data_IF_457802550631
#
_entry.id   IF_457802550631
#
_cell.length_a   1.000
_cell.length_b   1.000
_cell.length_c   1.000
_cell.angle_alpha   90.00
_cell.angle_beta   90.00
_cell.angle_gamma   90.00
#
_symmetry.space_group_name_H-M   'P 1'
#
loop_
_entity.id
_entity.type
_entity.pdbx_description
1 polymer ?
#
# COMPACT_ATOMS: atom_id res chain seq x y z
N UNK A 1 0.31 -16.12 12.14
CA UNK A 1 0.82 -15.26 11.27
C UNK A 1 2.25 -14.75 10.76
N UNK A 2 3.09 -14.88 12.44
CA UNK A 2 4.70 -14.44 11.89
C UNK A 2 5.27 -15.56 11.27
N UNK A 3 5.04 -17.12 11.58
CA UNK A 3 5.78 -17.55 10.41
C UNK A 3 5.46 -18.05 8.79
N UNK A 4 3.83 -17.20 8.86
CA UNK A 4 3.63 -16.85 7.91
C UNK A 4 4.60 -16.10 6.66
N UNK A 5 4.86 -14.82 7.77
CA UNK A 5 5.11 -13.56 6.97
C UNK A 5 6.98 -13.67 6.94
N UNK A 6 7.19 -14.61 7.86
CA UNK A 6 8.99 -14.84 7.90
C UNK A 6 9.12 -15.63 6.25
N UNK A 7 7.93 -16.73 6.44
CA UNK A 7 8.08 -17.79 4.96
C UNK A 7 8.03 -16.59 3.66
N UNK A 8 7.50 -15.94 3.41
CA UNK A 8 6.71 -14.98 2.69
C UNK A 8 7.84 -13.82 2.27
N UNK A 9 8.55 -13.61 3.71
CA UNK A 9 9.86 -12.33 3.50
C UNK A 9 11.08 -13.49 2.64
N UNK A 10 11.56 -14.13 3.36
CA UNK A 10 12.36 -15.26 3.02
C UNK A 10 12.14 -15.51 1.86
N UNK A 11 10.90 -16.38 1.04
CA UNK A 11 10.97 -16.17 -0.40
C UNK A 11 11.30 -14.86 -0.85
N UNK A 12 10.62 -14.16 -0.86
CA UNK A 12 10.40 -12.59 -1.94
C UNK A 12 12.10 -12.12 -1.70
N UNK A 13 13.08 -11.96 -1.17
CA UNK A 13 14.55 -11.89 -0.58
C UNK A 13 15.14 -13.04 -1.71
N UNK A 14 14.90 -13.86 -1.57
CA UNK A 14 15.53 -14.63 -2.21
C UNK A 14 15.56 -14.71 -3.77
N UNK A 15 13.90 -14.87 -4.20
CA UNK A 15 13.49 -14.48 -5.59
C UNK A 15 14.60 -12.66 -5.89
N UNK A 16 14.75 -12.01 -4.92
CA UNK A 16 15.13 -10.77 -5.28
C UNK A 16 16.80 -10.72 -5.47
N UNK A 17 17.79 -11.67 -5.01
CA UNK A 17 18.83 -11.62 -4.71
C UNK A 17 19.30 -12.79 -6.62
N UNK A 18 18.18 -13.78 -6.72
CA UNK A 18 17.74 -14.34 -7.88
C UNK A 18 17.82 -13.74 -9.21
N UNK A 19 17.56 -12.65 -9.44
CA UNK A 19 16.91 -11.37 -9.91
C UNK A 19 18.07 -10.21 -10.13
N UNK A 20 18.51 -10.95 -9.46
CA UNK A 20 19.85 -9.67 -9.56
C UNK A 20 21.55 -10.36 -10.20
N UNK A 21 21.19 -12.00 -10.16
CA UNK A 21 22.12 -12.63 -10.53
C UNK A 21 22.72 -13.60 -9.04
N UNK A 22 22.62 -13.13 -8.02
CA UNK A 22 23.22 -13.03 -6.68
C UNK A 22 22.72 -14.33 -6.19
N UNK A 23 24.18 -15.30 -5.70
CA UNK A 23 23.55 -16.70 -4.78
C UNK A 23 23.10 -15.89 -3.21
N UNK A 24 22.37 -16.83 -2.78
CA UNK A 24 22.20 -16.96 -0.92
C UNK A 24 23.57 -16.91 -0.67
N UNK A 25 24.40 -18.02 -0.96
CA UNK A 25 25.53 -18.19 -0.36
C UNK A 25 26.87 -16.95 -1.01
N UNK A 26 26.70 -16.77 -2.18
CA UNK A 26 27.88 -15.53 -2.27
C UNK A 26 27.13 -14.19 -1.73
N UNK A 27 25.97 -13.84 -0.94
CA UNK A 27 25.74 -12.76 -0.76
C UNK A 27 26.21 -12.77 1.28
N UNK A 28 25.81 -13.93 1.51
CA UNK A 28 26.44 -14.63 3.07
C UNK A 28 27.76 -14.67 2.80
N UNK A 29 28.41 -14.46 2.51
CA UNK A 29 29.90 -14.75 2.30
C UNK A 29 30.35 -13.12 2.31
N UNK A 30 29.77 -12.00 1.14
CA UNK A 30 29.98 -11.10 1.34
C UNK A 30 29.72 -9.99 2.53
N UNK A 31 28.48 -10.38 3.09
CA UNK A 31 28.12 -9.78 4.05
C UNK A 31 28.56 -10.63 5.70
N UNK A 32 29.29 -11.49 5.80
CA UNK A 32 29.72 -12.06 6.58
C UNK A 32 28.98 -12.56 7.46
N UNK A 33 27.66 -13.29 7.17
CA UNK A 33 26.90 -13.15 7.70
C UNK A 33 25.90 -15.21 7.94
N UNK A 34 25.74 -15.72 8.68
CA UNK A 34 25.41 -17.00 8.73
C UNK A 34 23.97 -17.11 7.94
N UNK A 35 23.47 -18.33 7.39
CA UNK A 35 21.86 -18.52 7.46
C UNK A 35 20.91 -18.61 8.27
N UNK A 36 21.33 -18.64 9.51
CA UNK A 36 20.36 -18.03 11.10
C UNK A 36 20.41 -16.71 11.33
N UNK A 37 21.86 -16.20 11.20
CA UNK A 37 21.44 -14.70 11.79
C UNK A 37 20.46 -14.12 10.91
N UNK A 38 20.90 -14.40 8.70
CA UNK A 38 19.50 -13.51 8.07
C UNK A 38 18.08 -14.28 8.24
N UNK A 39 17.76 -15.85 8.93
CA UNK A 39 16.49 -15.76 9.08
C UNK A 39 16.25 -15.07 10.56
N UNK A 40 17.05 -14.81 11.65
CA UNK A 40 16.67 -14.26 12.41
C UNK A 40 16.23 -12.76 12.55
N UNK A 41 17.35 -12.04 11.80
CA UNK A 41 16.94 -10.61 11.07
C UNK A 41 15.51 -10.67 10.34
N UNK A 42 15.38 -11.73 9.73
CA UNK A 42 14.03 -11.29 9.15
C UNK A 42 13.13 -11.86 10.07
N UNK A 43 12.92 -12.61 11.03
CA UNK A 43 12.08 -12.50 12.13
C UNK A 43 12.21 -11.82 12.75
N UNK A 44 12.86 -10.83 13.61
CA UNK A 44 12.30 -10.45 14.28
C UNK A 44 11.17 -8.79 13.61
N UNK A 45 11.47 -8.88 12.40
CA UNK A 45 11.05 -8.04 11.05
C UNK A 45 9.66 -8.41 11.16
N UNK A 46 9.51 -9.79 11.09
CA UNK A 46 7.92 -10.46 10.80
C UNK A 46 7.33 -10.04 12.11
N UNK A 47 7.74 -10.63 13.56
CA UNK A 47 7.24 -10.10 14.50
C UNK A 47 6.74 -8.57 14.92
N UNK A 48 7.29 -8.07 14.60
CA UNK A 48 7.07 -6.40 14.61
C UNK A 48 5.78 -6.25 13.52
N UNK A 49 6.15 -6.54 12.11
CA UNK A 49 5.23 -6.31 11.56
C UNK A 49 3.50 -7.43 11.49
N UNK A 50 3.87 -8.25 12.17
CA UNK A 50 2.59 -8.90 12.52
C UNK A 50 1.59 -8.42 13.72
N UNK A 51 2.70 -7.79 14.82
CA UNK A 51 2.25 -6.98 15.69
C UNK A 51 1.46 -5.88 15.12
N UNK A 52 1.86 -5.08 14.72
CA UNK A 52 1.22 -3.76 13.70
C UNK A 52 -0.05 -4.13 13.02
N UNK A 53 -0.02 -4.65 12.35
CA UNK A 53 -1.23 -6.03 11.62
C UNK A 53 -2.16 -6.21 12.58
N UNK A 54 -2.19 -6.77 13.69
CA UNK A 54 -3.25 -6.95 14.40
C UNK A 54 -3.28 -5.96 15.46
N UNK A 55 -2.24 -4.40 15.84
CA UNK A 55 -2.96 -2.91 16.30
C UNK A 55 -3.51 -2.56 15.30
N UNK A 56 -3.65 -2.54 14.08
CA UNK A 56 -4.24 -2.17 12.76
C UNK A 56 -5.73 -2.72 12.79
N UNK A 57 -5.52 -3.81 12.84
CA UNK A 57 -6.88 -4.40 12.97
C UNK A 57 -7.72 -4.36 14.43
N UNK A 58 -7.40 -4.06 15.61
CA UNK A 58 -7.83 -3.54 16.71
C UNK A 58 -8.35 -2.14 16.80
N UNK A 59 -7.86 -1.86 15.83
CA UNK A 59 -8.15 0.01 15.38
C UNK A 59 -9.23 0.20 15.27
N UNK A 60 -9.10 -0.64 13.93
CA UNK A 60 -10.48 -0.70 12.34
C UNK A 60 -11.75 -1.54 13.26
N UNK A 61 -11.64 -2.49 14.52
CA UNK A 61 -12.27 -3.05 15.10
C UNK A 61 -13.04 -2.04 15.79
N UNK A 62 -12.49 -1.30 17.21
CA UNK A 62 -12.38 -0.36 18.21
C UNK A 62 -13.77 0.94 17.58
N UNK A 63 -12.74 1.31 16.70
CA UNK A 63 -13.41 2.57 15.62
C UNK A 63 -14.61 2.30 14.30
N UNK A 64 -15.17 1.04 14.30
CA UNK A 64 -16.43 0.34 13.21
C UNK A 64 -15.47 0.74 11.99
N UNK A 65 -14.28 0.54 11.40
CA UNK A 65 -13.88 1.01 10.76
C UNK A 65 -14.29 -0.28 9.17
N UNK A 66 -15.45 -0.46 8.81
CA UNK A 66 -15.73 -1.30 8.26
C UNK A 66 -15.50 -0.83 6.83
N UNK A 67 -14.84 -2.35 5.77
CA UNK A 67 -15.45 -1.58 5.04
C UNK A 67 -16.51 -2.36 3.88
N UNK A 68 -16.93 -1.18 3.33
CA UNK A 68 -18.24 -0.70 2.68
C UNK A 68 -18.17 -1.73 1.31
N UNK A 69 -19.37 -1.29 0.72
CA UNK A 69 -19.71 -1.71 -0.75
C UNK A 69 -18.88 -0.49 -1.81
N UNK A 70 -19.14 0.30 -1.21
CA UNK A 70 -18.40 1.56 -2.03
C UNK A 70 -16.93 1.58 -2.18
N UNK A 71 -16.76 0.88 -0.74
CA UNK A 71 -14.99 1.01 -1.09
C UNK A 71 -14.54 -0.08 -1.96
N UNK A 72 -15.04 -1.59 -1.46
CA UNK A 72 -15.08 -2.57 -2.40
C UNK A 72 -15.22 -2.36 -4.21
N UNK A 73 -16.24 -1.35 -4.25
CA UNK A 73 -15.93 -0.84 -5.69
C UNK A 73 -14.75 0.12 -6.27
N UNK A 74 -14.86 1.08 -5.62
CA UNK A 74 -13.49 2.06 -5.51
C UNK A 74 -12.37 1.11 -5.54
N UNK A 75 -11.98 0.13 -4.98
CA UNK A 75 -11.12 -0.90 -4.95
C UNK A 75 -10.52 -1.57 -6.15
N UNK A 76 -12.35 -2.00 -6.58
CA UNK A 76 -11.85 -2.99 -8.30
C UNK A 76 -11.70 -1.76 -9.41
N UNK A 77 -12.17 -1.04 -8.87
CA UNK A 77 -11.88 0.18 -10.22
C UNK A 77 -10.28 0.52 -9.60
N UNK A 78 -9.62 0.68 -8.83
CA UNK A 78 -8.52 1.07 -8.89
C UNK A 78 -7.20 0.13 -9.50
N UNK A 79 -8.07 -1.40 -9.16
CA UNK A 79 -7.44 -2.20 -9.54
C UNK A 79 -7.02 -2.67 -11.00
N UNK A 80 -8.70 -2.14 -11.52
CA UNK A 80 -8.46 -2.67 -12.66
C UNK A 80 -7.89 -1.84 -13.74
N UNK A 81 -8.04 -0.77 -13.39
CA UNK A 81 -6.80 0.61 -13.86
C UNK A 81 -5.49 -0.23 -14.10
N UNK A 82 -4.79 -0.26 -12.80
CA UNK A 82 -3.44 -0.61 -12.71
C UNK A 82 -3.57 -1.46 -13.74
N UNK A 83 -4.35 -2.87 -14.10
CA UNK A 83 -4.17 -4.43 -14.63
C UNK A 83 -4.76 -3.75 -15.98
N UNK A 84 -4.96 -2.59 -16.06
CA UNK A 84 -5.76 -2.23 -17.45
C UNK A 84 -7.11 -3.72 -18.15
N UNK A 85 -7.94 -3.83 -17.39
CA UNK A 85 -8.92 -4.79 -17.42
C UNK A 85 -10.38 -4.13 -17.06
N UNK A 86 -10.88 -4.71 -17.11
CA UNK A 86 -12.31 -4.20 -16.31
C UNK A 86 -13.03 -4.24 -15.08
N UNK A 87 -13.53 -3.92 -14.47
CA UNK A 87 -13.75 -3.86 -12.75
C UNK A 87 -14.32 -5.23 -12.76
N UNK A 88 -15.49 -5.18 -13.09
CA UNK A 88 -15.91 -6.82 -13.23
C UNK A 88 -15.42 -7.73 -13.34
N UNK A 89 -14.37 -8.03 -14.05
CA UNK A 89 -13.64 -8.93 -14.09
C UNK A 89 -13.20 -9.09 -12.94
N UNK A 90 -12.20 -7.97 -12.46
CA UNK A 90 -11.54 -8.22 -11.24
C UNK A 90 -12.18 -8.82 -10.35
N UNK A 91 -13.71 -8.16 -10.13
CA UNK A 91 -14.58 -8.71 -8.84
C UNK A 91 -14.86 -10.37 -8.76
N UNK A 92 -15.24 -10.41 -10.02
CA UNK A 92 -15.61 -11.93 -10.85
C UNK A 92 -13.66 -12.65 -10.01
N UNK A 93 -12.89 -12.24 -10.39
CA UNK A 93 -11.68 -13.07 -9.81
C UNK A 93 -11.48 -13.13 -8.41
N UNK A 94 -12.11 -12.11 -7.58
CA UNK A 94 -11.52 -12.46 -6.17
C UNK A 94 -13.12 -13.06 -5.68
N UNK A 95 -14.20 -13.21 -5.74
CA UNK A 95 -14.69 -14.01 -6.28
C UNK A 95 -15.24 -15.12 -5.50
N UNK A 96 -14.38 -15.54 -7.13
CA UNK A 96 -13.74 -16.77 -7.75
C UNK A 96 -13.15 -17.53 -6.63
N UNK A 97 -12.13 -16.91 -6.32
CA UNK A 97 -10.94 -17.38 -5.09
C UNK A 97 -11.00 -16.89 -3.96
N UNK A 98 -12.28 -16.87 -3.76
CA UNK A 98 -12.91 -16.41 -2.10
C UNK A 98 -12.33 -15.46 -1.60
N UNK A 99 -11.46 -14.14 -1.72
CA UNK A 99 -10.56 -13.45 -1.68
C UNK A 99 -11.46 -11.85 -1.19
N UNK A 100 -12.65 -12.46 -0.98
CA UNK A 100 -13.62 -10.68 -0.92
C UNK A 100 -13.32 -10.08 0.86
N UNK A 101 -13.32 -11.18 1.46
CA UNK A 101 -12.87 -11.34 2.85
C UNK A 101 -11.94 -10.46 2.98
N UNK A 102 -10.40 -10.77 2.63
CA UNK A 102 -9.28 -10.60 2.63
C UNK A 102 -9.40 -9.52 2.18
N UNK A 103 -9.72 -8.98 1.16
CA UNK A 103 -9.83 -7.39 0.30
C UNK A 103 -10.76 -6.76 1.45
N UNK A 104 -11.81 -6.89 2.05
CA UNK A 104 -12.22 -6.24 3.21
C UNK A 104 -11.60 -6.16 4.44
N UNK A 105 -10.73 -7.00 5.15
CA UNK A 105 -9.63 -6.42 5.83
C UNK A 105 -8.79 -6.29 5.80
N UNK A 106 -8.12 -5.69 3.95
CA UNK A 106 -7.46 -4.77 3.54
C UNK A 106 -7.82 -3.64 3.71
N UNK A 107 -8.40 -3.16 3.47
CA UNK A 107 -9.41 -1.97 3.30
C UNK A 107 -9.88 -1.21 4.83
N UNK A 108 -10.70 -2.75 5.75
CA UNK A 108 -10.78 -1.83 6.98
C UNK A 108 -8.89 -1.21 7.35
N UNK A 109 -8.12 -1.80 7.30
CA UNK A 109 -6.52 -1.84 8.07
C UNK A 109 -6.16 -0.57 7.33
N UNK A 110 -6.49 0.01 5.78
CA UNK A 110 -6.01 1.04 5.29
C UNK A 110 -6.50 2.16 5.79
N UNK A 111 -7.54 2.18 6.50
CA UNK A 111 -9.01 3.15 6.88
C UNK A 111 -8.00 3.07 8.39
N UNK A 112 -8.04 2.39 9.45
CA UNK A 112 -7.41 2.56 10.31
C UNK A 112 -6.17 2.94 10.37
N UNK A 113 -5.04 3.01 9.02
CA UNK A 113 -3.83 4.13 9.01
C UNK A 113 -4.40 5.58 9.30
N UNK A 114 -5.33 5.25 8.15
CA UNK A 114 -5.80 6.88 8.13
C UNK A 114 -6.68 7.54 8.81
N UNK A 115 -7.06 7.15 9.94
CA UNK A 115 -7.97 7.11 10.92
C UNK A 115 -6.65 7.31 11.97
N UNK A 116 -5.69 6.61 12.32
CA UNK A 116 -4.43 7.10 13.06
C UNK A 116 -3.85 8.41 12.96
N UNK A 117 -3.33 8.22 11.53
CA UNK A 117 -3.06 9.63 10.76
C UNK A 117 -3.50 10.93 11.32
N UNK A 118 -5.22 11.36 11.58
CA UNK A 118 -5.87 12.12 11.35
C UNK A 118 -5.32 12.38 12.94
N UNK A 119 -5.63 10.86 14.08
CA UNK A 119 -6.00 10.96 15.42
C UNK A 119 -4.53 11.30 16.00
N UNK A 120 -3.79 11.42 15.20
CA UNK A 120 -2.06 11.76 15.60
C UNK A 120 -1.23 13.38 15.66
N UNK A 121 -0.98 13.05 16.61
CA UNK A 121 -0.26 14.65 16.82
C UNK A 121 1.01 14.71 16.00
N UNK A 122 1.22 15.54 14.88
CA UNK A 122 2.46 15.61 13.97
C UNK A 122 3.42 16.96 14.84
N UNK A 123 4.42 16.67 14.92
CA UNK A 123 5.56 17.18 15.37
C UNK A 123 6.70 17.48 14.52
N UNK A 124 7.37 19.21 14.75
CA UNK A 124 9.20 19.12 13.90
C UNK A 124 9.96 18.88 14.87
N UNK A 125 11.08 18.51 14.30
CA UNK A 125 12.74 18.65 14.85
C UNK A 125 12.43 18.77 16.23
N UNK A 126 11.90 20.09 16.67
CA UNK A 126 12.03 20.55 17.89
C UNK A 126 10.78 20.50 18.94
N UNK A 127 10.09 19.30 18.45
CA UNK A 127 8.44 19.23 19.15
C UNK A 127 7.68 19.85 18.99
N UNK A 128 7.47 21.18 18.61
CA UNK A 128 6.57 22.11 17.98
C UNK A 128 5.12 21.13 17.45
N UNK A 129 4.36 21.38 17.76
CA UNK A 129 3.25 20.66 17.28
C UNK A 129 3.32 21.45 15.75
N UNK A 130 2.53 20.70 14.41
CA UNK A 130 2.24 21.03 13.37
C UNK A 130 0.67 20.49 12.85
N UNK A 131 0.01 21.33 12.48
CA UNK A 131 -1.28 21.16 12.14
C UNK A 131 -1.46 19.74 11.19
N UNK A 132 -2.54 18.88 11.56
CA UNK A 132 -2.38 17.90 10.83
C UNK A 132 -3.06 17.93 9.56
N UNK A 133 -4.32 19.04 9.26
CA UNK A 133 -4.45 19.14 7.63
C UNK A 133 -3.40 19.89 6.52
N UNK A 134 -2.39 20.48 7.91
CA UNK A 134 -1.05 21.31 7.10
C UNK A 134 0.11 20.11 6.61
N UNK A 135 -0.13 18.93 7.05
CA UNK A 135 0.64 17.69 6.72
C UNK A 135 0.13 16.90 5.54
N UNK A 136 -0.95 16.74 5.83
CA UNK A 136 -2.02 15.10 4.73
C UNK A 136 -2.53 16.03 3.90
N UNK A 137 -2.98 17.37 3.75
CA UNK A 137 -3.60 18.05 2.59
C UNK A 137 -5.08 17.27 3.03
N UNK A 138 -6.02 18.03 1.84
CA UNK A 138 -7.54 18.30 2.08
C UNK A 138 -7.97 16.95 1.10
N UNK A 139 -7.47 15.80 2.12
CA UNK A 139 -7.79 14.68 0.97
C UNK A 139 -9.12 14.00 1.54
N UNK A 140 -9.94 14.16 0.16
CA UNK A 140 -11.83 14.09 0.70
C UNK A 140 -11.33 12.40 1.71
N UNK A 141 -11.94 11.88 1.74
CA UNK A 141 -12.07 10.63 2.45
C UNK A 141 -12.47 9.40 1.67
N UNK A 142 -12.63 9.71 0.71
CA UNK A 142 -13.20 8.59 -0.41
C UNK A 142 -11.91 8.31 -1.61
N UNK A 143 -11.16 8.99 -0.65
CA UNK A 143 -9.88 8.90 -2.38
C UNK A 143 -8.59 8.16 -1.56
N UNK A 144 -8.67 6.85 -1.04
CA UNK A 144 -6.56 6.60 -0.72
C UNK A 144 -5.98 6.28 -1.90
N UNK A 145 -5.62 7.34 -2.75
CA UNK A 145 -4.32 7.48 -3.40
C UNK A 145 -4.31 7.61 -4.78
N UNK A 146 -4.73 8.58 -5.60
CA UNK A 146 -4.69 9.19 -6.14
C UNK A 146 -3.51 10.13 -6.11
N UNK A 147 -2.12 9.78 -5.98
CA UNK A 147 -1.26 10.71 -6.72
C UNK A 147 -1.38 11.07 -8.03
N UNK A 148 -2.38 11.37 -8.30
CA UNK A 148 -2.37 12.49 -9.54
C UNK A 148 -1.99 14.11 -9.69
N UNK A 149 -1.27 14.49 -9.52
CA UNK A 149 -0.77 15.51 -9.62
C UNK A 149 0.98 16.05 -10.83
N UNK A 150 0.58 15.38 -11.97
CA UNK A 150 1.38 16.15 -13.29
C UNK A 150 0.43 17.11 -13.69
N UNK A 151 0.32 18.20 -13.05
CA UNK A 151 0.15 19.70 -13.65
C UNK A 151 -0.10 19.56 -15.15
N UNK A 152 -1.77 19.54 -15.43
CA UNK A 152 -2.03 20.12 -16.99
C UNK A 152 -1.89 21.91 -16.95
N UNK A 153 -0.69 22.24 -17.11
CA UNK A 153 -0.77 23.85 -17.62
C UNK A 153 -1.46 24.22 -18.90
N UNK A 154 -2.91 24.79 -18.86
CA UNK A 154 -3.64 25.26 -19.67
C UNK A 154 -3.17 26.15 -20.57
N UNK A 155 -4.00 26.14 -21.84
CA UNK A 155 -3.67 27.30 -22.84
C UNK A 155 -2.84 27.70 -24.05
N UNK A 156 -2.83 28.21 -24.89
CA UNK A 156 -2.99 28.77 -25.81
C UNK A 156 -3.65 28.51 -27.28
N UNK A 157 -4.84 29.14 -27.57
CA UNK A 157 -4.91 28.60 -28.91
C UNK A 157 -4.95 29.93 -30.05
N UNK A 158 -4.40 29.47 -31.28
CA UNK A 158 -4.12 29.79 -32.28
C UNK A 158 -5.67 28.96 -33.19
N UNK A 159 -6.35 29.70 -33.76
CA UNK A 159 -7.05 29.13 -35.01
C UNK A 159 -6.37 29.91 -35.97
N UNK A 160 -6.15 29.26 -36.64
CA UNK A 160 -5.17 29.85 -38.18
C UNK A 160 -5.77 29.15 -39.55
N UNK A 161 -7.10 29.92 -40.04
CA UNK A 161 -7.93 29.85 -40.94
C UNK A 161 -7.10 29.61 -42.59
N UNK A 162 -6.47 28.29 -43.03
CA UNK A 162 -7.14 29.24 -44.55
C UNK A 162 -7.87 27.99 -45.32
N UNK A 163 -8.57 28.34 -46.69
CA UNK A 163 -9.28 27.38 -47.50
C UNK A 163 -8.16 27.96 -48.57
N UNK A 164 -8.52 27.07 -49.61
CA UNK A 164 -8.37 27.12 -51.14
C UNK A 164 -6.82 26.56 -51.63
N UNK A 165 -6.59 25.70 -52.59
CA UNK A 165 -7.25 25.74 -53.56
C UNK A 165 -7.12 24.16 -54.40
#
# INVERSE_FOLDING_TARGET
>A
MVNSDLRGRVQNTLKQFESQGISMEQWLSVTQQTAEQFVDALKEQSVLATKVDIALRAVAVAEKLDASQDDLERQFERIATQLKKKPAAIRKAYEKNDAIADLKAQIAKSKAIDWLLHNSQFVDDKGTAIDNETILGEHDHDDLGAVSELHEHEHDHESGHDHKH
#
